data_IF_753840633403
#
_entry.id   IF_753840633403
#
_cell.length_a   1.000
_cell.length_b   1.000
_cell.length_c   1.000
_cell.angle_alpha   90.00
_cell.angle_beta   90.00
_cell.angle_gamma   90.00
#
_symmetry.space_group_name_H-M   'P 1'
#
loop_
_entity.id
_entity.type
_entity.pdbx_description
1 polymer ?
#
# COMPACT_ATOMS: atom_id res chain seq x y z
N UNK A 1 -32.83 2.04 -2.63
CA UNK A 1 -31.68 2.01 -1.38
C UNK A 1 -30.51 2.81 -1.58
N UNK A 2 -30.59 3.98 -1.45
CA UNK A 2 -29.65 5.01 -2.19
C UNK A 2 -29.17 5.54 -0.79
N UNK A 3 -27.84 5.31 -0.68
CA UNK A 3 -26.94 6.07 0.04
C UNK A 3 -27.05 7.56 0.32
N UNK A 4 -27.66 7.95 1.09
CA UNK A 4 -27.30 9.48 1.23
C UNK A 4 -26.32 10.10 0.99
N UNK A 5 -26.08 11.19 0.33
CA UNK A 5 -24.88 11.50 0.10
C UNK A 5 -23.76 11.93 1.51
N UNK A 6 -24.39 12.03 2.24
CA UNK A 6 -24.10 12.68 4.11
C UNK A 6 -23.65 11.06 4.19
N UNK A 7 -24.46 9.89 4.03
CA UNK A 7 -23.60 8.73 4.55
C UNK A 7 -22.66 7.81 3.87
N UNK A 8 -22.54 8.30 2.43
CA UNK A 8 -20.94 8.09 1.54
C UNK A 8 -20.08 8.46 2.13
N UNK A 9 -20.17 10.32 2.39
CA UNK A 9 -18.96 10.95 3.28
C UNK A 9 -18.88 10.68 4.37
N UNK A 10 -19.53 10.11 5.51
CA UNK A 10 -18.84 9.53 6.55
C UNK A 10 -18.28 8.16 6.38
N UNK A 11 -19.09 7.22 5.41
CA UNK A 11 -18.21 6.20 5.20
C UNK A 11 -16.93 6.19 4.24
N UNK A 12 -16.91 7.39 3.50
CA UNK A 12 -15.30 7.62 2.95
C UNK A 12 -14.19 7.89 4.06
N UNK A 13 -15.16 8.85 5.03
CA UNK A 13 -14.07 9.11 6.32
C UNK A 13 -13.66 8.11 7.20
N UNK A 14 -14.42 7.73 7.44
CA UNK A 14 -14.14 6.20 8.45
C UNK A 14 -13.10 5.13 7.23
N UNK A 15 -13.73 5.06 6.18
CA UNK A 15 -12.36 4.37 5.25
C UNK A 15 -10.91 4.64 5.46
N UNK A 16 -10.92 6.44 5.28
CA UNK A 16 -9.28 6.49 5.14
C UNK A 16 -8.62 6.41 7.05
N UNK A 17 -9.89 6.92 8.21
CA UNK A 17 -9.38 6.39 9.17
C UNK A 17 -8.71 5.03 9.37
N UNK A 18 -9.63 3.80 8.93
CA UNK A 18 -9.34 2.55 8.92
C UNK A 18 -7.66 2.63 8.11
N UNK A 19 -7.71 3.04 7.05
CA UNK A 19 -7.06 2.45 5.98
C UNK A 19 -5.19 3.55 6.81
N UNK A 20 -5.48 4.79 7.49
CA UNK A 20 -4.12 5.13 8.09
C UNK A 20 -3.89 4.07 9.42
N UNK A 21 -4.68 4.02 10.09
CA UNK A 21 -4.83 3.36 11.20
C UNK A 21 -3.74 2.03 10.92
N UNK A 22 -4.43 1.25 10.18
CA UNK A 22 -3.63 0.19 9.36
C UNK A 22 -1.91 0.42 9.28
N UNK A 23 -1.81 1.83 8.22
CA UNK A 23 -0.75 1.96 7.80
C UNK A 23 0.32 2.35 9.30
N UNK A 24 0.03 2.69 10.20
CA UNK A 24 0.67 3.00 11.43
C UNK A 24 0.91 2.35 12.47
N UNK A 25 -0.07 0.95 12.31
CA UNK A 25 0.12 -0.16 12.95
C UNK A 25 1.85 -0.94 12.26
N UNK A 26 1.28 -0.91 10.68
CA UNK A 26 2.15 -1.55 9.89
C UNK A 26 3.93 -0.88 10.21
N UNK A 27 3.76 0.29 9.90
CA UNK A 27 5.33 1.07 9.96
C UNK A 27 5.63 0.49 11.47
N UNK A 28 5.09 1.24 12.23
CA UNK A 28 5.52 0.71 14.15
C UNK A 28 6.15 -0.67 14.40
N UNK A 29 5.66 -1.51 13.73
CA UNK A 29 6.16 -2.62 13.87
C UNK A 29 7.47 -2.99 12.39
N UNK A 30 7.66 -2.70 11.79
CA UNK A 30 8.29 -2.99 10.87
C UNK A 30 9.14 -1.73 11.84
N UNK A 31 9.27 -0.76 11.75
CA UNK A 31 10.61 0.27 12.36
C UNK A 31 11.15 -0.29 13.41
N UNK A 32 9.85 -0.86 14.54
CA UNK A 32 10.48 -1.33 15.60
C UNK A 32 11.06 -2.20 15.82
N UNK A 33 10.87 -3.47 14.74
CA UNK A 33 11.86 -4.58 14.72
C UNK A 33 13.31 -3.97 13.84
N UNK A 34 13.73 -3.06 13.36
CA UNK A 34 14.54 -2.80 12.63
C UNK A 34 15.26 -1.45 13.60
N UNK A 35 14.75 -1.10 14.32
CA UNK A 35 15.95 0.35 15.29
C UNK A 35 15.66 -0.22 16.40
N UNK A 36 15.01 -0.90 16.88
CA UNK A 36 14.64 -1.53 18.46
C UNK A 36 15.59 -2.66 18.50
N UNK A 37 17.15 -2.82 18.87
CA UNK A 37 17.63 -3.61 19.20
C UNK A 37 17.61 -4.68 20.71
N UNK A 38 17.30 -3.74 21.46
CA UNK A 38 17.77 -3.85 22.55
C UNK A 38 15.93 -3.52 23.59
N UNK A 39 16.07 -3.78 24.57
CA UNK A 39 14.69 -3.29 25.38
C UNK A 39 15.35 -1.23 25.22
N UNK A 40 14.59 -0.46 24.98
CA UNK A 40 14.75 1.03 24.95
C UNK A 40 14.65 1.50 26.56
N UNK A 41 15.53 2.19 27.04
CA UNK A 41 14.99 3.16 27.89
C UNK A 41 13.95 3.82 28.29
N UNK A 42 13.80 5.22 29.32
CA UNK A 42 13.00 5.77 29.05
C UNK A 42 12.54 7.06 28.04
N UNK A 43 13.69 6.87 27.47
CA UNK A 43 14.41 7.61 26.02
C UNK A 43 14.19 6.69 25.05
N UNK A 44 14.53 7.25 23.90
CA UNK A 44 15.10 6.12 22.68
C UNK A 44 16.54 7.35 22.48
N UNK A 45 17.72 6.61 22.53
CA UNK A 45 19.08 6.94 22.02
C UNK A 45 19.14 7.82 20.60
N UNK A 46 19.79 8.58 20.71
CA UNK A 46 19.94 9.43 19.44
C UNK A 46 19.61 9.07 18.41
N UNK A 47 20.77 7.82 18.21
CA UNK A 47 20.84 6.59 17.21
C UNK A 47 19.62 5.81 16.77
N UNK A 48 18.50 5.41 17.62
CA UNK A 48 17.15 4.82 17.56
C UNK A 48 16.25 5.96 17.27
N UNK A 49 17.02 7.34 17.61
CA UNK A 49 15.30 8.09 17.23
C UNK A 49 16.01 8.69 15.90
N UNK A 50 17.31 8.42 15.50
CA UNK A 50 17.62 8.89 13.99
C UNK A 50 17.25 7.53 12.65
N UNK A 51 17.35 6.50 13.84
CA UNK A 51 16.82 5.22 12.74
C UNK A 51 15.19 5.20 12.39
N UNK A 52 14.52 5.78 13.53
CA UNK A 52 12.57 5.35 13.42
C UNK A 52 12.29 6.67 12.60
N UNK A 53 13.33 7.89 12.46
CA UNK A 53 12.70 8.93 11.41
C UNK A 53 13.59 8.74 9.92
N UNK A 54 13.94 7.89 9.64
CA UNK A 54 14.76 7.45 8.40
C UNK A 54 14.19 6.47 8.17
N UNK A 55 13.75 5.44 8.42
CA UNK A 55 12.66 4.34 8.72
C UNK A 55 11.29 4.73 7.94
N UNK A 56 10.47 5.86 8.23
CA UNK A 56 9.42 6.21 8.98
C UNK A 56 9.61 7.01 7.19
N UNK A 57 10.27 7.74 6.87
CA UNK A 57 10.05 8.19 5.86
C UNK A 57 10.57 7.01 4.57
N UNK A 58 11.51 6.00 4.30
CA UNK A 58 11.84 5.05 3.59
C UNK A 58 10.57 4.26 3.28
N UNK A 59 9.95 3.92 4.47
CA UNK A 59 8.39 2.64 4.39
C UNK A 59 7.25 3.71 3.48
N UNK A 60 6.98 4.98 3.96
CA UNK A 60 6.24 5.64 3.03
C UNK A 60 6.29 5.78 1.44
N UNK A 61 8.10 6.28 1.33
CA UNK A 61 8.30 6.52 0.19
C UNK A 61 8.40 4.88 -0.53
N UNK A 62 8.50 3.56 -0.17
CA UNK A 62 8.56 2.52 -1.17
C UNK A 62 7.02 1.90 -1.59
N UNK A 63 6.45 2.57 -0.36
CA UNK A 63 4.48 1.77 0.06
C UNK A 63 3.77 2.68 -1.33
N UNK A 64 4.01 4.34 -1.28
CA UNK A 64 3.81 4.52 -2.55
C UNK A 64 4.16 4.30 -3.77
N UNK A 65 5.68 3.85 -4.19
CA UNK A 65 6.09 3.17 -5.61
C UNK A 65 5.51 1.78 -5.46
N UNK A 66 5.61 1.18 -4.77
CA UNK A 66 4.47 0.01 -4.81
C UNK A 66 2.80 0.28 -4.86
N UNK A 67 2.57 1.21 -4.54
CA UNK A 67 1.22 1.33 -4.88
C UNK A 67 0.64 1.82 -5.87
N UNK A 68 1.35 3.00 -6.78
CA UNK A 68 1.55 3.28 -8.55
C UNK A 68 2.05 2.24 -8.95
N UNK A 69 2.63 1.08 -8.79
CA UNK A 69 3.02 -0.16 -9.71
C UNK A 69 1.81 -0.95 -9.44
N UNK A 70 0.80 -1.17 -8.08
CA UNK A 70 -0.10 -2.45 -8.43
C UNK A 70 -1.81 -1.72 -9.10
N UNK A 71 -1.45 -0.82 -9.17
CA UNK A 71 -2.66 -0.08 -9.98
C UNK A 71 -2.33 -0.32 -10.89
N UNK A 72 -1.37 -0.74 -12.09
CA UNK A 72 -1.50 -1.12 -12.95
C UNK A 72 -1.46 -0.24 -14.38
N UNK A 73 -1.92 0.92 -14.01
CA UNK A 73 -2.05 2.19 -14.98
C UNK A 73 -1.34 3.20 -15.48
N UNK A 74 -0.82 3.61 -16.61
CA UNK A 74 -0.03 5.54 -16.83
C UNK A 74 -0.97 6.13 -15.74
N UNK A 75 -0.72 7.04 -15.32
CA UNK A 75 -1.56 7.86 -15.17
C UNK A 75 -2.55 8.60 -16.34
N UNK A 76 -3.74 8.95 -16.24
CA UNK A 76 -5.04 8.71 -16.73
C UNK A 76 -4.74 10.49 -17.75
N UNK A 77 -3.45 10.48 -18.63
CA UNK A 77 -3.28 11.64 -19.23
C UNK A 77 -3.97 11.12 -20.42
N UNK A 78 -4.90 12.31 -20.71
CA UNK A 78 -6.04 11.60 -21.39
C UNK A 78 -6.03 11.51 -22.73
N UNK A 79 -7.05 11.23 -23.15
CA UNK A 79 -7.79 10.94 -24.46
C UNK A 79 -7.55 12.18 -25.50
N UNK A 80 -6.26 11.87 -25.87
CA UNK A 80 -6.13 13.09 -27.10
C UNK A 80 -6.12 11.74 -28.54
N UNK A 81 -7.13 12.14 -29.14
CA UNK A 81 -7.23 11.45 -30.24
C UNK A 81 -6.72 12.01 -31.66
N UNK A 82 -5.46 11.41 -32.27
CA UNK A 82 -5.59 11.79 -33.27
C UNK A 82 -4.60 10.45 -34.14
N UNK A 83 -5.06 9.71 -35.44
CA UNK A 83 -4.50 8.75 -36.09
C UNK A 83 -3.51 8.75 -36.80
N UNK A 84 -2.96 7.56 -36.83
CA UNK A 84 -1.94 7.63 -38.05
C UNK A 84 -1.17 6.39 -38.01
N UNK A 85 -1.36 5.13 -38.67
CA UNK A 85 -1.05 4.14 -39.05
C UNK A 85 0.82 3.57 -38.56
N UNK A 86 1.01 2.43 -37.72
CA UNK A 86 2.40 2.26 -38.16
C UNK A 86 2.41 0.66 -37.74
N UNK A 87 2.59 -0.12 -39.06
CA UNK A 87 2.67 -1.96 -38.89
C UNK A 87 4.02 -2.12 -37.99
N UNK A 88 3.81 -2.93 -37.16
CA UNK A 88 4.81 -3.69 -36.18
C UNK A 88 3.93 -4.80 -35.14
N UNK A 89 3.61 -5.61 -35.53
CA UNK A 89 2.92 -6.52 -34.85
C UNK A 89 4.21 -7.86 -33.82
N UNK A 90 4.64 -6.94 -32.98
CA UNK A 90 5.47 -7.96 -32.04
C UNK A 90 4.10 -8.52 -31.14
N UNK A 91 3.72 -9.70 -31.42
CA UNK A 91 2.49 -10.47 -30.39
C UNK A 91 2.93 -10.20 -28.96
N UNK A 92 2.09 -9.87 -27.93
CA UNK A 92 2.17 -9.86 -26.23
C UNK A 92 1.70 -11.35 -26.02
N UNK A 93 1.59 -12.11 -26.95
CA UNK A 93 1.43 -13.48 -26.69
C UNK A 93 2.02 -14.38 -26.21
N UNK A 94 3.39 -14.46 -26.08
CA UNK A 94 4.37 -15.00 -25.73
C UNK A 94 4.97 -14.98 -24.33
N UNK A 95 4.46 -14.19 -23.46
CA UNK A 95 4.50 -13.94 -22.26
C UNK A 95 3.68 -15.02 -21.71
N UNK A 96 4.23 -16.50 -22.05
CA UNK A 96 3.02 -17.62 -21.24
C UNK A 96 4.09 -17.78 -19.64
N UNK A 97 3.05 -16.94 -19.09
CA UNK A 97 3.13 -17.04 -17.18
C UNK A 97 2.51 -18.72 -17.50
N UNK A 98 3.83 -19.50 -16.70
CA UNK A 98 3.26 -20.65 -16.09
C UNK A 98 2.55 -20.48 -15.37
N UNK A 99 1.37 -21.18 -15.43
CA UNK A 99 -0.01 -21.60 -14.68
C UNK A 99 0.25 -22.73 -13.77
N UNK A 100 0.62 -23.00 -12.33
CA UNK A 100 0.97 -23.58 -11.77
C UNK A 100 1.59 -23.31 -10.42
N UNK A 101 0.93 -22.77 -9.16
CA UNK A 101 0.62 -23.11 -7.72
C UNK A 101 -0.29 -22.88 -6.91
N UNK A 102 -1.90 -23.04 -7.23
CA UNK A 102 -2.53 -22.93 -6.12
C UNK A 102 -2.24 -22.96 -4.47
N UNK A 103 -1.05 -22.38 -3.74
CA UNK A 103 -1.40 -21.61 -2.32
C UNK A 103 -1.87 -21.05 -2.07
N UNK A 104 -3.34 -21.22 -1.80
CA UNK A 104 -4.60 -20.68 -1.04
C UNK A 104 -3.57 -20.04 0.43
N UNK A 105 -3.48 -19.07 0.23
CA UNK A 105 -3.28 -17.86 1.14
C UNK A 105 -4.69 -17.82 1.43
N UNK A 106 -5.02 -18.04 2.63
CA UNK A 106 -5.57 -17.75 3.27
C UNK A 106 -5.74 -16.23 4.02
N UNK A 107 -6.34 -15.33 3.27
CA UNK A 107 -5.93 -14.15 3.61
C UNK A 107 -7.05 -13.88 4.94
N UNK A 108 -6.65 -14.55 6.09
CA UNK A 108 -7.40 -14.61 7.27
C UNK A 108 -7.25 -13.02 7.45
N UNK A 109 -8.61 -12.56 7.34
CA UNK A 109 -8.64 -11.16 7.93
C UNK A 109 -9.76 -11.91 8.81
N UNK A 110 -9.29 -12.01 10.23
CA UNK A 110 -9.79 -11.98 11.48
C UNK A 110 -9.78 -11.07 11.92
N UNK A 111 -10.66 -9.80 11.37
CA UNK A 111 -10.53 -8.67 11.24
C UNK A 111 -11.63 -8.75 12.70
N UNK A 112 -11.19 -8.75 14.12
CA UNK A 112 -12.16 -8.65 15.10
C UNK A 112 -11.52 -6.93 15.75
N UNK A 113 -12.27 -5.98 15.18
CA UNK A 113 -11.94 -4.57 15.80
C UNK A 113 -11.49 -4.76 17.35
N UNK A 114 -10.46 -4.53 17.65
CA UNK A 114 -9.96 -4.30 18.88
C UNK A 114 -10.79 -3.03 19.89
N UNK A 115 -11.29 -2.57 20.89
CA UNK A 115 -11.60 -1.77 21.37
C UNK A 115 -10.77 -1.73 22.59
N UNK A 116 -9.37 -0.14 21.87
CA UNK A 116 -8.91 0.25 22.92
C UNK A 116 -8.87 1.75 22.33
#
# INVERSE_FOLDING_TARGET
MDASPELQQFLEQEKHKMMMSEMVTKLTNVCWDKCITSTPGSKFSSGESTCLTNCAQRYLDMSVIIAKRSTGGPPATGATSSGGLGRGRGSWEDFSLPREDNRQMRVGVDFAPQPF
#
